data_IF_782133541604
#
_entry.id   IF_782133541604
#
_cell.length_a   1.000
_cell.length_b   1.000
_cell.length_c   1.000
_cell.angle_alpha   90.00
_cell.angle_beta   90.00
_cell.angle_gamma   90.00
#
_symmetry.space_group_name_H-M   'P 1'
#
loop_
_entity.id
_entity.type
_entity.pdbx_description
1 polymer ?
#
# COMPACT_ATOMS: atom_id res chain seq x y z
N UNK A 1 30.22 -2.80 -19.32
CA UNK A 1 29.52 -4.26 -20.06
C UNK A 1 28.05 -4.27 -19.89
N UNK A 2 27.39 -4.24 -20.69
CA UNK A 2 25.37 -4.95 -19.84
C UNK A 2 25.59 -6.48 -19.82
N UNK A 3 25.69 -6.86 -18.44
CA UNK A 3 25.31 -8.53 -18.99
C UNK A 3 24.36 -9.01 -19.30
N UNK A 4 24.18 -10.01 -20.26
CA UNK A 4 23.41 -10.56 -21.03
C UNK A 4 22.66 -11.15 -19.97
N UNK A 5 21.21 -10.78 -20.08
CA UNK A 5 20.31 -11.21 -19.01
C UNK A 5 19.72 -12.69 -19.93
N UNK A 6 19.61 -13.74 -19.24
CA UNK A 6 19.26 -14.67 -20.28
C UNK A 6 17.62 -14.75 -20.62
N UNK A 7 17.41 -15.08 -22.03
CA UNK A 7 15.87 -14.77 -22.25
C UNK A 7 15.51 -15.60 -21.65
N UNK A 8 14.55 -15.26 -20.49
CA UNK A 8 13.62 -15.59 -19.59
C UNK A 8 12.64 -16.06 -20.51
N UNK A 9 11.89 -17.28 -21.15
CA UNK A 9 10.68 -17.43 -21.55
C UNK A 9 9.92 -17.33 -20.70
N UNK A 10 8.81 -16.39 -21.49
CA UNK A 10 7.79 -16.35 -20.68
C UNK A 10 6.33 -17.03 -21.81
N UNK A 11 5.31 -18.06 -21.27
CA UNK A 11 4.74 -18.55 -22.04
C UNK A 11 3.47 -18.49 -21.21
N UNK A 12 2.24 -18.20 -21.78
CA UNK A 12 1.20 -17.78 -20.99
C UNK A 12 -0.27 -18.78 -21.58
N UNK A 13 -1.33 -19.17 -21.26
CA UNK A 13 -2.82 -19.87 -21.28
C UNK A 13 -3.44 -18.36 -21.80
N UNK A 14 -4.66 -19.28 -22.54
CA UNK A 14 -5.77 -18.48 -22.96
C UNK A 14 -6.13 -17.50 -21.96
N UNK A 15 -6.42 -17.70 -20.74
CA UNK A 15 -6.98 -16.83 -19.71
C UNK A 15 -6.03 -15.64 -19.33
N UNK A 16 -4.49 -16.01 -20.14
CA UNK A 16 -3.50 -14.62 -19.87
C UNK A 16 -2.81 -15.02 -18.10
N UNK A 17 -2.83 -16.11 -18.06
CA UNK A 17 -1.92 -16.71 -16.98
C UNK A 17 -0.93 -17.36 -17.75
N UNK A 18 0.73 -16.84 -16.69
CA UNK A 18 1.96 -17.41 -17.23
C UNK A 18 2.25 -18.79 -16.79
N UNK A 19 2.19 -19.56 -18.03
CA UNK A 19 2.52 -21.19 -17.81
C UNK A 19 4.07 -20.87 -17.58
N UNK A 20 4.85 -20.11 -17.94
CA UNK A 20 6.27 -20.08 -17.86
C UNK A 20 6.56 -18.53 -17.15
N UNK A 21 7.20 -18.24 -16.22
CA UNK A 21 7.82 -17.05 -15.50
C UNK A 21 8.84 -17.53 -15.09
N UNK A 22 9.62 -16.15 -15.49
CA UNK A 22 11.52 -16.31 -15.30
C UNK A 22 12.04 -17.56 -14.97
N UNK A 23 11.82 -18.82 -15.84
CA UNK A 23 12.65 -19.78 -15.74
C UNK A 23 11.37 -20.85 -15.21
N UNK A 24 10.11 -19.87 -13.90
CA UNK A 24 9.59 -21.52 -13.26
C UNK A 24 8.36 -21.94 -14.24
N UNK A 25 8.11 -22.80 -13.76
CA UNK A 25 6.52 -23.59 -14.49
C UNK A 25 6.01 -23.29 -13.11
N UNK A 26 4.64 -22.77 -13.41
CA UNK A 26 3.36 -21.83 -12.88
C UNK A 26 1.94 -23.34 -13.52
N UNK A 27 1.46 -23.74 -12.39
CA UNK A 27 0.10 -24.12 -12.82
C UNK A 27 -1.47 -23.34 -12.23
N UNK A 28 -2.17 -23.67 -13.25
CA UNK A 28 -3.06 -22.22 -13.01
C UNK A 28 -4.65 -23.29 -12.51
N UNK A 29 -5.52 -23.07 -11.91
CA UNK A 29 -7.13 -23.07 -11.03
C UNK A 29 -7.59 -21.41 -11.48
N UNK A 30 -8.11 -21.71 -12.50
CA UNK A 30 -8.56 -20.38 -13.20
C UNK A 30 -7.91 -19.20 -13.59
N UNK A 31 -7.89 -18.41 -12.32
CA UNK A 31 -6.91 -17.37 -12.10
C UNK A 31 -6.60 -17.21 -10.90
N UNK A 32 -6.58 -18.37 -10.18
CA UNK A 32 -5.40 -18.57 -8.41
C UNK A 32 -4.20 -19.64 -9.54
N UNK A 33 -3.27 -19.13 -8.82
CA UNK A 33 -1.84 -19.51 -8.75
C UNK A 33 -2.06 -20.95 -7.91
N UNK A 34 -2.11 -22.34 -8.55
CA UNK A 34 -2.52 -23.16 -7.76
C UNK A 34 -1.09 -23.81 -7.27
N UNK A 35 -0.15 -23.81 -8.36
CA UNK A 35 1.38 -23.92 -7.90
C UNK A 35 2.16 -23.59 -8.68
N UNK A 36 3.56 -23.63 -7.70
CA UNK A 36 4.56 -22.52 -8.66
C UNK A 36 5.87 -23.60 -8.64
N UNK A 37 6.59 -23.91 -9.54
CA UNK A 37 7.57 -25.22 -9.72
C UNK A 37 8.77 -24.20 -9.96
N UNK A 38 9.56 -24.47 -8.65
CA UNK A 38 10.73 -23.05 -9.03
C UNK A 38 12.37 -24.36 -9.60
N UNK A 39 11.73 -25.35 -9.43
CA UNK A 39 12.97 -26.66 -10.42
C UNK A 39 11.81 -27.90 -9.81
N UNK A 40 12.46 -29.11 -10.66
CA UNK A 40 11.71 -30.15 -10.55
C UNK A 40 11.86 -31.13 -9.36
N UNK A 41 12.41 -30.62 -8.06
CA UNK A 41 12.89 -30.85 -6.43
C UNK A 41 11.88 -29.56 -5.81
N UNK A 42 11.87 -28.58 -6.06
CA UNK A 42 11.66 -27.42 -5.48
C UNK A 42 9.83 -26.79 -6.00
N UNK A 43 8.86 -26.67 -4.85
CA UNK A 43 7.59 -25.86 -5.35
C UNK A 43 7.07 -25.82 -4.19
N UNK A 44 6.07 -25.08 -4.42
CA UNK A 44 5.06 -24.16 -3.64
C UNK A 44 3.91 -24.45 -3.86
N UNK A 45 2.83 -25.83 -3.42
CA UNK A 45 1.24 -25.55 -3.33
C UNK A 45 0.65 -24.40 -3.02
N UNK A 46 -0.82 -23.84 -3.44
CA UNK A 46 -1.43 -23.36 -2.92
C UNK A 46 -2.59 -23.66 -2.61
N UNK A 47 -3.20 -23.56 -1.89
CA UNK A 47 -4.56 -23.82 -1.37
C UNK A 47 -5.75 -22.15 -1.08
N UNK A 48 -6.46 -22.45 -1.52
CA UNK A 48 -7.81 -21.33 -1.50
C UNK A 48 -9.15 -21.91 -0.14
N UNK A 49 -9.76 -21.06 0.12
CA UNK A 49 -10.95 -21.17 0.48
C UNK A 49 -12.18 -20.90 -0.24
N UNK A 50 -13.18 -21.37 0.31
CA UNK A 50 -14.38 -21.16 -0.74
C UNK A 50 -15.03 -20.28 -1.41
N UNK A 51 -14.17 -18.91 -0.39
CA UNK A 51 -14.05 -17.27 -1.37
C UNK A 51 -13.11 -17.32 -2.03
N UNK A 52 -12.68 -18.30 -2.53
CA UNK A 52 -11.02 -18.09 -3.47
C UNK A 52 -9.58 -16.98 -2.79
N UNK A 53 -10.32 -17.10 -1.94
CA UNK A 53 -9.09 -16.48 -0.86
C UNK A 53 -8.00 -17.27 -0.64
N UNK A 54 -6.80 -17.00 -0.42
CA UNK A 54 -6.11 -17.81 0.07
C UNK A 54 -5.57 -18.31 1.51
N UNK A 55 -5.90 -19.73 1.50
CA UNK A 55 -5.97 -20.77 2.89
C UNK A 55 -4.38 -21.03 3.23
N UNK A 56 -3.83 -21.22 2.22
CA UNK A 56 -2.35 -21.69 3.07
C UNK A 56 -1.57 -21.81 1.87
N UNK A 57 -0.40 -22.74 2.22
CA UNK A 57 0.56 -22.91 1.24
C UNK A 57 1.29 -24.36 1.77
N UNK A 58 1.71 -25.03 0.68
CA UNK A 58 2.80 -26.26 1.16
C UNK A 58 4.32 -26.13 0.33
N UNK A 59 5.09 -26.02 0.72
CA UNK A 59 6.67 -25.75 -0.01
C UNK A 59 7.26 -27.39 0.50
N UNK A 60 8.13 -27.74 -0.50
CA UNK A 60 8.71 -29.19 -0.71
C UNK A 60 10.18 -28.91 -1.32
N UNK A 61 11.03 -29.04 -1.12
CA UNK A 61 12.50 -28.63 -1.37
C UNK A 61 13.13 -30.19 -1.66
N UNK A 62 13.43 -30.97 -2.33
CA UNK A 62 14.48 -32.00 -2.31
C UNK A 62 15.85 -32.00 -3.05
N UNK A 63 16.27 -31.52 -2.25
CA UNK A 63 18.11 -32.05 -2.39
C UNK A 63 18.75 -33.11 -1.98
N UNK A 64 20.10 -33.21 -2.87
CA UNK A 64 21.22 -34.16 -2.17
C UNK A 64 22.54 -33.66 -2.17
N UNK A 65 22.91 -33.94 -0.86
CA UNK A 65 23.96 -33.69 -0.49
C UNK A 65 25.49 -34.65 -0.69
N UNK A 66 26.73 -34.26 -0.88
CA UNK A 66 27.57 -34.35 -0.93
C UNK A 66 27.59 -36.19 -0.12
N UNK A 67 27.70 -37.22 -0.70
CA UNK A 67 28.06 -38.54 -0.52
C UNK A 67 26.53 -39.21 -0.93
N UNK A 68 25.54 -38.89 -1.30
CA UNK A 68 24.25 -39.04 -2.21
C UNK A 68 22.90 -39.29 -1.29
N UNK A 69 23.05 -39.01 -0.06
CA UNK A 69 22.15 -39.18 0.92
C UNK A 69 21.27 -37.68 -0.05
N UNK A 70 19.70 -37.92 0.13
CA UNK A 70 18.53 -37.10 -0.71
C UNK A 70 17.75 -36.22 0.94
N UNK A 71 17.46 -35.64 1.02
CA UNK A 71 16.47 -34.61 2.21
C UNK A 71 16.05 -34.49 1.08
N UNK A 72 14.20 -34.28 1.97
CA UNK A 72 13.14 -33.05 1.88
C UNK A 72 12.93 -32.40 3.05
N UNK A 73 12.88 -30.90 2.62
CA UNK A 73 12.58 -30.13 4.13
C UNK A 73 11.08 -30.19 3.55
N UNK A 74 10.20 -29.89 4.23
CA UNK A 74 8.76 -29.69 4.00
C UNK A 74 8.36 -27.79 5.23
N UNK A 75 7.64 -27.52 4.54
CA UNK A 75 6.52 -26.35 5.19
C UNK A 75 5.30 -25.92 4.96
N UNK A 76 4.64 -26.38 5.48
CA UNK A 76 2.93 -25.92 5.26
C UNK A 76 3.07 -24.72 6.12
N UNK A 77 1.87 -23.93 5.90
CA UNK A 77 1.24 -22.64 6.21
C UNK A 77 -0.10 -22.82 6.32
N UNK A 78 -0.81 -22.72 6.98
CA UNK A 78 -2.06 -23.42 6.99
C UNK A 78 -2.57 -21.48 7.56
N UNK A 79 -3.95 -20.86 6.62
CA UNK A 79 -4.35 -19.59 6.98
C UNK A 79 -5.61 -19.91 7.61
N UNK A 80 -6.02 -18.81 8.88
CA UNK A 80 -7.12 -18.68 9.46
C UNK A 80 -7.66 -17.31 8.76
N UNK A 81 -8.96 -16.73 8.65
CA UNK A 81 -9.55 -15.78 8.09
C UNK A 81 -10.78 -15.49 8.50
N UNK A 82 -11.03 -13.68 8.70
CA UNK A 82 -12.52 -13.69 8.74
C UNK A 82 -12.50 -12.32 7.81
N UNK A 83 -13.26 -13.06 6.47
CA UNK A 83 -13.63 -11.89 5.44
C UNK A 83 -11.73 -11.89 4.70
N UNK A 84 -11.59 -10.76 4.80
CA UNK A 84 -10.24 -10.49 3.74
C UNK A 84 -9.15 -10.45 5.20
N UNK A 85 -9.31 -10.60 6.29
CA UNK A 85 -8.52 -10.17 7.36
C UNK A 85 -8.01 -12.31 7.86
N UNK A 86 -6.88 -12.03 7.72
CA UNK A 86 -5.81 -13.00 7.82
C UNK A 86 -5.71 -12.70 10.24
N UNK A 87 -6.31 -13.47 10.33
CA UNK A 87 -6.55 -14.00 11.64
C UNK A 87 -5.26 -14.72 12.57
N UNK A 88 -5.34 -15.83 11.81
CA UNK A 88 -3.87 -16.46 12.52
C UNK A 88 -3.50 -17.58 11.43
N UNK A 89 -2.12 -17.89 11.55
CA UNK A 89 -1.47 -19.11 10.74
C UNK A 89 -0.87 -19.89 11.50
N UNK A 90 -0.50 -21.45 11.25
CA UNK A 90 -0.05 -22.29 11.98
C UNK A 90 1.15 -22.92 10.97
N UNK A 91 2.14 -22.77 11.51
CA UNK A 91 3.42 -23.16 10.32
C UNK A 91 3.97 -24.30 10.88
N UNK A 92 4.05 -25.22 10.15
CA UNK A 92 4.91 -26.56 10.29
C UNK A 92 5.97 -26.56 9.41
N UNK A 93 6.96 -26.56 10.25
CA UNK A 93 8.42 -26.78 9.11
C UNK A 93 8.86 -28.45 9.43
N UNK A 94 9.21 -28.97 8.70
CA UNK A 94 10.37 -30.64 8.53
C UNK A 94 11.22 -29.99 8.50
N UNK A 95 12.39 -30.68 9.32
CA UNK A 95 13.93 -30.19 9.01
C UNK A 95 13.79 -32.25 9.23
N UNK A 96 14.72 -32.91 7.71
CA UNK A 96 14.97 -33.84 7.30
C UNK A 96 16.09 -34.17 8.03
N UNK A 97 17.35 -33.30 8.21
CA UNK A 97 19.25 -33.43 8.65
C UNK A 97 18.46 -33.58 10.18
N UNK A 98 17.59 -32.99 10.84
CA UNK A 98 17.74 -32.93 12.67
C UNK A 98 16.31 -34.29 12.37
N UNK A 99 16.07 -34.54 12.02
CA UNK A 99 14.38 -35.73 11.96
C UNK A 99 13.63 -34.70 12.70
N UNK A 100 13.57 -33.25 12.34
CA UNK A 100 12.53 -32.51 13.57
C UNK A 100 11.29 -32.21 13.32
N UNK A 101 10.17 -31.48 13.73
CA UNK A 101 9.03 -31.18 13.09
C UNK A 101 9.34 -29.84 13.70
N UNK A 102 8.77 -28.77 13.33
CA UNK A 102 8.64 -27.29 14.40
C UNK A 102 7.17 -26.59 14.21
N UNK A 103 6.66 -26.06 14.89
CA UNK A 103 5.34 -25.73 15.43
C UNK A 103 5.50 -24.64 15.78
N UNK A 104 4.97 -23.56 14.86
CA UNK A 104 4.35 -22.27 14.95
C UNK A 104 2.89 -21.51 15.27
N UNK A 105 2.04 -21.01 16.03
CA UNK A 105 1.15 -20.17 15.50
C UNK A 105 1.47 -19.25 16.05
N UNK A 106 0.85 -18.29 14.90
CA UNK A 106 1.12 -17.14 14.84
C UNK A 106 -0.62 -16.37 14.90
N UNK A 107 -0.70 -15.42 16.04
CA UNK A 107 -2.17 -14.21 15.74
C UNK A 107 -1.82 -13.06 15.41
N UNK A 108 -2.69 -12.06 14.58
CA UNK A 108 -2.54 -11.59 14.19
C UNK A 108 -3.69 -10.20 15.15
N UNK A 109 -3.10 -9.04 15.15
CA UNK A 109 -4.11 -7.97 15.96
C UNK A 109 -3.93 -6.87 14.57
N UNK A 110 -5.13 -6.46 14.55
CA UNK A 110 -5.69 -5.31 13.69
C UNK A 110 -5.83 -3.87 14.49
N UNK A 111 -5.75 -2.94 14.02
CA UNK A 111 -7.03 -1.46 14.25
C UNK A 111 -7.49 -1.08 13.18
N UNK A 112 -7.75 0.47 13.07
CA UNK A 112 -8.53 0.71 12.01
C UNK A 112 -7.61 0.92 10.55
N UNK A 113 -6.43 0.61 10.59
CA UNK A 113 -5.29 1.19 9.76
C UNK A 113 -4.35 -0.30 8.88
N UNK A 114 -5.37 -1.40 9.71
CA UNK A 114 -5.12 -3.11 9.08
C UNK A 114 -3.92 -3.54 10.08
N UNK A 115 -3.52 -4.56 10.02
CA UNK A 115 -2.57 -5.49 10.72
C UNK A 115 -1.57 -4.47 11.58
N UNK A 116 -1.91 -4.61 12.98
CA UNK A 116 -0.94 -3.98 14.11
C UNK A 116 0.05 -4.42 14.84
N UNK A 117 -0.13 -5.77 14.58
CA UNK A 117 0.92 -6.93 15.54
C UNK A 117 0.52 -8.06 15.16
N UNK A 118 1.81 -8.63 15.93
CA UNK A 118 1.49 -10.47 16.01
C UNK A 118 1.57 -11.18 16.82
N UNK A 119 1.15 -12.34 17.47
CA UNK A 119 1.37 -12.76 18.51
C UNK A 119 2.00 -13.97 18.59
N UNK A 120 3.22 -14.66 18.76
CA UNK A 120 4.02 -16.12 18.39
C UNK A 120 4.65 -17.01 19.73
N UNK A 121 4.14 -17.85 20.33
CA UNK A 121 4.72 -18.75 21.33
C UNK A 121 4.28 -17.62 22.72
N UNK A 122 3.39 -17.10 22.53
CA UNK A 122 2.48 -16.03 23.56
C UNK A 122 3.66 -14.90 23.89
N UNK A 123 4.22 -14.34 23.00
CA UNK A 123 5.06 -13.37 23.23
C UNK A 123 4.56 -12.59 22.06
N UNK A 124 4.33 -10.84 21.98
CA UNK A 124 3.56 -10.04 21.61
C UNK A 124 4.63 -8.76 20.88
N UNK A 125 4.41 -8.88 19.58
CA UNK A 125 4.69 -7.57 18.75
C UNK A 125 4.21 -6.83 18.25
N UNK A 126 4.57 -5.79 17.95
CA UNK A 126 3.55 -4.59 17.21
C UNK A 126 4.39 -4.26 16.16
N UNK A 127 3.68 -3.61 15.61
CA UNK A 127 4.33 -3.23 14.32
C UNK A 127 4.23 -1.42 13.77
N UNK A 128 5.26 -1.17 13.28
CA UNK A 128 5.22 0.47 13.16
C UNK A 128 5.25 0.35 11.45
N UNK A 129 4.07 1.08 11.68
CA UNK A 129 3.91 1.33 9.45
C UNK A 129 4.19 2.64 9.56
N UNK A 130 4.05 2.81 7.83
CA UNK A 130 4.52 4.28 7.69
C UNK A 130 3.49 4.51 6.74
N UNK A 131 3.15 5.99 6.31
CA UNK A 131 1.53 6.04 6.06
C UNK A 131 1.19 5.47 5.07
N UNK A 132 1.71 5.13 4.10
CA UNK A 132 1.52 4.29 3.02
C UNK A 132 0.99 3.07 3.58
N UNK A 133 1.16 2.70 4.64
CA UNK A 133 0.48 1.50 5.46
C UNK A 133 2.00 0.56 5.31
N UNK A 134 2.94 0.62 5.26
CA UNK A 134 4.32 -0.33 5.08
C UNK A 134 4.67 -0.71 6.19
N UNK A 135 5.23 -1.99 6.42
CA UNK A 135 5.42 -2.54 8.13
C UNK A 135 6.82 -2.03 7.63
N UNK A 136 7.35 -1.20 8.90
CA UNK A 136 8.44 -0.12 8.61
C UNK A 136 9.32 -1.44 9.67
N UNK A 137 8.63 -1.16 11.13
CA UNK A 137 10.04 -2.20 12.03
C UNK A 137 8.44 -3.03 12.72
N UNK A 138 9.48 -3.95 13.76
CA UNK A 138 8.58 -4.83 14.56
C UNK A 138 9.25 -4.43 16.06
N UNK A 139 8.32 -4.02 16.91
CA UNK A 139 8.54 -4.06 18.31
C UNK A 139 8.26 -5.30 19.45
N UNK A 140 8.86 -5.51 20.85
CA UNK A 140 8.53 -6.26 21.41
C UNK A 140 7.94 -5.96 22.61
N UNK A 141 7.47 -6.00 23.64
CA UNK A 141 6.64 -5.31 24.70
C UNK A 141 7.71 -4.65 25.73
N UNK A 142 9.08 -4.83 25.71
CA UNK A 142 9.57 -4.02 26.18
C UNK A 142 9.95 -3.33 25.42
N UNK A 143 9.71 -2.09 23.86
CA UNK A 143 9.73 -1.71 23.20
C UNK A 143 11.11 -1.65 22.48
N UNK A 144 12.20 -2.86 22.31
CA UNK A 144 13.12 -3.35 21.89
C UNK A 144 12.28 -3.47 20.55
N UNK A 145 13.27 -2.66 19.38
CA UNK A 145 13.35 -3.18 17.90
C UNK A 145 13.79 -4.73 17.71
N UNK A 146 12.40 -5.54 17.30
CA UNK A 146 13.06 -6.84 16.53
C UNK A 146 13.45 -6.60 15.19
N UNK A 147 12.95 -6.42 14.43
CA UNK A 147 12.83 -6.08 13.27
C UNK A 147 12.34 -4.46 12.51
N UNK A 148 13.00 -4.26 11.82
CA UNK A 148 13.39 -2.94 10.16
C UNK A 148 13.60 -3.70 8.93
N UNK A 149 12.42 -2.83 8.51
CA UNK A 149 12.35 -2.67 6.71
C UNK A 149 12.56 -1.52 6.17
N UNK A 150 13.35 -1.77 5.18
CA UNK A 150 13.21 -0.26 4.05
C UNK A 150 12.41 -0.86 2.76
N UNK A 151 11.80 -0.38 1.92
CA UNK A 151 11.24 -0.45 0.90
C UNK A 151 11.48 0.58 -0.21
N UNK A 152 11.54 0.14 -1.74
CA UNK A 152 11.66 1.34 -2.51
C UNK A 152 10.16 1.42 -2.78
N UNK A 153 9.67 1.77 -4.26
CA UNK A 153 8.95 2.57 -4.46
C UNK A 153 7.60 1.63 -5.05
N UNK A 154 8.59 0.35 -5.50
CA UNK A 154 8.01 -0.86 -5.91
C UNK A 154 7.73 -2.04 -4.73
N UNK A 155 7.92 -1.86 -3.62
CA UNK A 155 7.80 -3.28 -2.73
C UNK A 155 9.15 -3.87 -2.50
N UNK A 156 10.52 -3.67 -3.14
CA UNK A 156 11.62 -4.09 -2.90
C UNK A 156 11.92 -4.12 -1.65
N UNK A 157 11.89 -5.18 -0.37
CA UNK A 157 12.27 -5.48 0.74
C UNK A 157 13.64 -5.64 1.50
N UNK A 158 13.89 -4.32 1.89
CA UNK A 158 15.49 -4.71 2.76
C UNK A 158 15.21 -4.90 4.07
N UNK A 159 15.50 -5.83 4.56
CA UNK A 159 15.63 -6.13 5.99
C UNK A 159 16.74 -5.57 6.68
N UNK A 160 17.02 -4.99 7.81
CA UNK A 160 18.16 -4.04 8.06
C UNK A 160 18.42 -4.90 9.77
N UNK A 161 17.41 -5.27 9.80
CA UNK A 161 17.38 -5.69 11.28
C UNK A 161 16.58 -6.84 11.54
N UNK A 162 16.76 -8.03 12.02
CA UNK A 162 16.35 -8.83 12.43
C UNK A 162 16.65 -9.91 13.18
N UNK A 163 15.80 -9.68 14.34
CA UNK A 163 16.08 -10.62 15.84
C UNK A 163 15.88 -11.44 15.89
N UNK A 164 16.19 -12.86 16.35
CA UNK A 164 15.64 -14.26 15.99
C UNK A 164 14.48 -14.94 15.59
N UNK A 165 14.88 -13.98 14.14
CA UNK A 165 13.63 -14.22 12.78
C UNK A 165 12.63 -14.06 13.20
N UNK A 166 11.99 -12.68 13.36
CA UNK A 166 11.30 -12.29 13.76
C UNK A 166 10.53 -11.48 12.65
N UNK A 167 11.52 -10.29 12.35
CA UNK A 167 11.28 -10.17 10.83
C UNK A 167 11.10 -10.65 9.38
N UNK A 168 11.65 -11.91 9.66
CA UNK A 168 11.56 -13.16 8.54
C UNK A 168 10.46 -14.22 8.67
N UNK A 169 9.74 -13.67 10.01
CA UNK A 169 8.46 -14.37 10.25
C UNK A 169 7.21 -13.72 9.91
N UNK A 170 6.96 -12.47 10.24
CA UNK A 170 6.34 -11.83 9.49
C UNK A 170 5.70 -11.31 8.14
N UNK A 171 4.87 -12.25 7.49
CA UNK A 171 4.36 -12.05 6.45
C UNK A 171 4.18 -10.67 5.63
N UNK A 172 3.74 -9.85 6.77
CA UNK A 172 3.11 -8.30 6.19
C UNK A 172 3.92 -7.70 5.84
N UNK A 173 4.08 -7.05 5.11
CA UNK A 173 4.83 -5.93 4.70
C UNK A 173 5.01 -4.89 3.65
N UNK A 174 5.26 -4.42 2.78
CA UNK A 174 5.12 -3.74 1.33
C UNK A 174 3.18 -3.27 1.49
N UNK A 175 2.97 -1.94 1.67
CA UNK A 175 1.55 -2.14 2.03
C UNK A 175 0.79 -2.67 2.66
N UNK A 176 1.38 -3.28 3.52
CA UNK A 176 0.65 -4.15 4.70
C UNK A 176 0.07 -5.49 4.12
N UNK A 177 0.73 -6.14 2.48
CA UNK A 177 0.38 -6.73 1.75
C UNK A 177 1.00 -8.13 2.41
N UNK A 178 0.30 -9.24 1.78
CA UNK A 178 1.17 -10.92 2.38
C UNK A 178 2.11 -11.43 1.74
N UNK A 179 3.35 -11.22 1.97
CA UNK A 179 4.40 -11.65 1.47
C UNK A 179 4.64 -13.23 1.26
N UNK A 180 4.55 -13.90 0.54
CA UNK A 180 4.83 -15.14 0.18
C UNK A 180 6.51 -15.57 0.09
N UNK A 181 7.37 -15.86 1.00
CA UNK A 181 8.49 -15.61 1.11
C UNK A 181 9.19 -16.65 0.35
N UNK A 182 8.53 -17.78 0.07
CA UNK A 182 8.94 -19.41 -0.63
C UNK A 182 8.92 -18.96 -2.56
N UNK A 183 8.09 -18.24 -3.06
CA UNK A 183 7.86 -18.18 -4.23
C UNK A 183 8.27 -16.58 -4.77
N UNK A 184 8.54 -15.18 -3.60
CA UNK A 184 8.81 -14.40 -3.66
C UNK A 184 8.05 -13.26 -4.23
N UNK A 185 6.89 -13.39 -3.77
CA UNK A 185 5.78 -12.63 -4.07
C UNK A 185 4.86 -11.69 -3.31
N UNK A 186 4.50 -10.45 -3.70
CA UNK A 186 3.16 -10.39 -3.04
C UNK A 186 1.97 -10.45 -3.23
N UNK A 187 1.05 -11.16 -2.27
CA UNK A 187 -0.20 -11.36 -2.70
C UNK A 187 -1.38 -10.45 -2.29
N UNK A 188 -2.24 -9.86 -3.31
CA UNK A 188 -3.16 -8.52 -2.56
C UNK A 188 -4.54 -9.54 -2.94
N UNK A 189 -5.04 -9.91 -2.28
CA UNK A 189 -6.03 -10.71 -2.77
C UNK A 189 -6.61 -11.75 -3.45
N UNK A 190 -6.48 -11.21 -4.40
CA UNK A 190 -6.90 -11.76 -5.85
C UNK A 190 -5.51 -12.15 -6.81
N UNK A 191 -4.82 -11.96 -6.65
CA UNK A 191 -3.45 -11.57 -7.42
C UNK A 191 -2.36 -11.54 -6.64
N UNK A 192 -1.36 -12.03 -7.52
CA UNK A 192 -0.02 -12.11 -7.12
C UNK A 192 0.75 -11.03 -7.99
N UNK A 193 1.69 -10.71 -7.06
CA UNK A 193 2.30 -8.88 -7.56
C UNK A 193 3.83 -9.41 -7.48
N UNK A 194 4.76 -9.07 -8.33
CA UNK A 194 5.95 -9.21 -8.22
C UNK A 194 6.54 -7.94 -8.46
N UNK A 195 7.05 -7.87 -6.91
CA UNK A 195 7.92 -6.37 -7.60
C UNK A 195 9.01 -5.84 -7.88
N UNK A 196 9.61 -7.11 -7.94
CA UNK A 196 10.90 -7.19 -9.45
C UNK A 196 10.71 -6.65 -10.63
N UNK A 197 9.23 -6.56 -11.24
CA UNK A 197 8.97 -6.22 -12.47
C UNK A 197 7.99 -5.33 -12.47
N UNK A 198 7.55 -4.92 -10.93
CA UNK A 198 6.23 -3.59 -10.82
C UNK A 198 5.08 -3.91 -11.40
N UNK A 199 4.98 -5.47 -11.61
CA UNK A 199 3.51 -6.07 -12.51
C UNK A 199 2.76 -7.07 -11.42
N UNK A 200 1.64 -7.10 -11.83
CA UNK A 200 1.12 -8.62 -11.52
C UNK A 200 1.02 -9.42 -12.82
N UNK A 201 1.57 -11.01 -12.14
CA UNK A 201 1.94 -12.28 -12.76
C UNK A 201 0.90 -12.59 -13.42
N UNK A 202 -0.18 -12.21 -13.37
CA UNK A 202 -1.50 -13.00 -14.55
C UNK A 202 -2.57 -11.25 -14.96
N UNK A 203 -3.17 -11.57 -15.63
CA UNK A 203 -3.96 -11.27 -16.27
C UNK A 203 -5.08 -10.42 -15.29
N UNK A 204 -5.77 -8.80 -14.96
CA UNK A 204 -6.68 -9.14 -14.04
C UNK A 204 -8.15 -8.94 -15.11
N UNK A 205 -9.24 -9.22 -14.48
CA UNK A 205 -10.33 -9.27 -15.14
C UNK A 205 -10.93 -8.16 -16.10
N UNK A 206 -11.09 -8.44 -17.46
CA UNK A 206 -11.14 -7.26 -18.51
C UNK A 206 -12.22 -6.37 -18.49
N UNK A 207 -12.78 -6.82 -17.81
CA UNK A 207 -14.33 -5.75 -17.37
C UNK A 207 -13.98 -4.53 -16.60
N UNK A 208 -12.61 -4.69 -15.98
CA UNK A 208 -12.03 -3.42 -15.28
C UNK A 208 -11.53 -2.30 -15.70
N UNK A 209 -11.24 -3.00 -17.53
CA UNK A 209 -10.76 -1.83 -18.66
C UNK A 209 -11.81 -0.49 -19.06
N UNK A 210 -13.67 -1.14 -18.82
CA UNK A 210 -14.46 -0.68 -18.85
C UNK A 210 -14.90 0.15 -18.16
N UNK A 211 -14.82 -0.35 -16.38
CA UNK A 211 -15.44 -0.11 -15.89
C UNK A 211 -15.17 1.65 -15.39
N UNK A 212 -14.24 1.29 -14.93
CA UNK A 212 -13.55 2.87 -14.50
C UNK A 212 -14.38 4.32 -15.49
N UNK A 213 -15.13 3.98 -16.47
CA UNK A 213 -14.95 5.26 -17.41
C UNK A 213 -13.98 6.06 -18.15
N UNK A 214 -12.97 5.54 -17.56
CA UNK A 214 -11.53 6.16 -17.91
C UNK A 214 -10.97 5.03 -19.36
N UNK A 215 -11.15 5.21 -19.92
CA UNK A 215 -10.54 4.14 -21.76
C UNK A 215 -9.41 5.54 -21.35
N UNK A 216 -8.16 5.36 -20.73
CA UNK A 216 -7.23 5.76 -20.96
C UNK A 216 -6.66 5.24 -22.45
N UNK A 217 -6.31 6.15 -23.54
CA UNK A 217 -5.51 6.46 -24.65
C UNK A 217 -4.92 5.07 -25.22
N UNK A 218 -4.19 4.55 -23.81
CA UNK A 218 -3.16 3.88 -24.08
C UNK A 218 -3.51 2.11 -24.10
N UNK A 219 -4.85 1.87 -23.46
CA UNK A 219 -4.96 0.24 -23.55
C UNK A 219 -5.11 0.13 -22.10
N UNK A 220 -5.60 -0.81 -21.80
CA UNK A 220 -5.84 -1.36 -20.73
C UNK A 220 -4.73 -2.09 -20.45
N UNK A 221 -3.83 -1.79 -19.26
CA UNK A 221 -2.58 -3.24 -19.22
C UNK A 221 -3.36 -3.98 -17.97
N UNK A 222 -3.70 -5.24 -18.09
CA UNK A 222 -4.07 -5.78 -17.19
C UNK A 222 -3.57 -6.33 -16.14
N UNK A 223 -1.85 -5.89 -16.26
CA UNK A 223 -0.86 -6.57 -15.27
C UNK A 223 -0.32 -5.41 -15.12
N UNK A 224 -0.61 -4.23 -15.23
CA UNK A 224 -0.17 -2.97 -14.32
C UNK A 224 -0.79 -2.91 -12.70
N UNK A 225 0.32 -2.81 -11.88
CA UNK A 225 0.48 -2.47 -10.77
C UNK A 225 -0.02 -1.05 -10.30
N UNK A 226 -0.92 -0.32 -10.30
CA UNK A 226 -0.67 1.01 -9.62
C UNK A 226 -0.55 2.08 -10.83
N UNK A 227 -1.16 1.54 -12.16
CA UNK A 227 -1.46 2.22 -13.18
C UNK A 227 0.25 2.82 -13.52
N UNK A 228 1.19 1.96 -13.18
CA UNK A 228 2.99 2.02 -13.05
C UNK A 228 3.44 3.35 -12.67
N UNK A 229 2.28 4.04 -11.00
CA UNK A 229 2.63 5.07 -9.86
C UNK A 229 2.03 4.54 -9.16
N UNK A 230 3.31 3.47 -8.23
CA UNK A 230 3.09 3.31 -6.84
C UNK A 230 3.08 4.15 -5.82
N UNK A 231 3.72 5.17 -6.10
CA UNK A 231 4.28 6.53 -5.59
C UNK A 231 2.26 7.07 -5.32
N UNK A 232 2.02 7.27 -6.05
CA UNK A 232 0.78 8.15 -5.87
C UNK A 232 -0.20 6.99 -5.73
N UNK A 233 -0.42 5.73 -5.80
CA UNK A 233 -1.65 4.38 -5.97
C UNK A 233 -1.33 4.02 -5.45
N UNK A 234 -2.47 2.94 -4.70
CA UNK A 234 -2.39 1.65 -3.55
C UNK A 234 -3.43 0.71 -4.49
N UNK A 235 -3.33 -0.49 -4.41
CA UNK A 235 -4.17 -1.59 -5.17
C UNK A 235 -4.20 -2.33 -3.89
N UNK A 236 -5.23 -2.43 -2.83
CA UNK A 236 -5.41 -3.29 -1.67
C UNK A 236 -6.19 -4.22 -1.84
N UNK A 237 -6.51 -4.64 -3.23
CA UNK A 237 -7.49 -6.01 -3.07
C UNK A 237 -6.86 -6.31 -4.75
N UNK A 238 -6.04 -5.72 -5.40
CA UNK A 238 -5.25 -6.31 -6.80
C UNK A 238 -6.12 -6.41 -8.03
N UNK A 239 -7.06 -5.29 -7.73
CA UNK A 239 -8.19 -5.32 -8.76
C UNK A 239 -8.39 -3.83 -9.12
N UNK A 240 -8.50 -2.67 -7.66
CA UNK A 240 -8.42 -1.36 -8.03
C UNK A 240 -7.15 -0.62 -7.66
N UNK A 241 -6.61 -0.10 -8.69
CA UNK A 241 -6.02 1.49 -7.54
C UNK A 241 -6.84 2.80 -6.92
N UNK A 242 -6.24 2.52 -5.66
CA UNK A 242 -7.67 3.19 -5.40
C UNK A 242 -6.75 5.06 -4.99
N UNK A 243 -6.89 6.27 -5.53
CA UNK A 243 -6.44 7.05 -5.24
C UNK A 243 -5.99 7.72 -4.39
N UNK A 244 -4.77 7.29 -3.59
CA UNK A 244 -4.61 7.53 -2.46
C UNK A 244 -3.64 9.07 -2.58
N UNK A 245 -2.20 9.14 -3.57
CA UNK A 245 -2.25 10.45 -3.95
C UNK A 245 -3.09 11.62 -4.09
N UNK A 246 -3.76 12.01 -4.18
CA UNK A 246 -4.69 12.85 -3.98
C UNK A 246 -5.36 13.51 -3.41
N UNK A 247 -5.69 12.11 -1.94
CA UNK A 247 -6.07 12.77 -0.39
C UNK A 247 -4.94 12.97 0.38
N UNK A 248 -3.53 12.38 -0.23
CA UNK A 248 -2.38 12.48 1.04
C UNK A 248 -1.99 13.94 0.53
N UNK A 249 -1.71 14.21 -0.90
CA UNK A 249 -1.21 15.47 -1.30
C UNK A 249 -2.10 16.77 -0.94
N UNK A 250 -2.99 16.79 -1.18
CA UNK A 250 -4.35 17.84 -0.09
C UNK A 250 -4.42 17.55 1.40
N UNK A 251 -4.10 16.45 2.32
CA UNK A 251 -3.86 16.54 3.31
C UNK A 251 -2.49 17.26 3.98
N UNK A 252 -1.05 16.92 2.93
CA UNK A 252 0.02 17.85 3.38
C UNK A 252 -0.10 18.64 2.80
N UNK A 253 -0.83 19.54 1.86
CA UNK A 253 -0.87 21.21 1.26
C UNK A 253 -1.70 21.80 2.62
N UNK A 254 -3.36 21.51 2.53
CA UNK A 254 -3.91 21.60 3.91
C UNK A 254 -3.58 21.89 5.42
N UNK A 255 -2.46 20.98 5.78
CA UNK A 255 -1.89 20.93 7.12
C UNK A 255 -0.78 21.86 6.91
N UNK A 256 -0.11 22.25 5.77
CA UNK A 256 1.38 22.76 5.49
C UNK A 256 0.51 24.45 5.50
N UNK A 257 -0.55 24.76 4.79
CA UNK A 257 -1.71 25.79 5.08
C UNK A 257 -1.79 26.65 5.74
N UNK A 258 -2.52 25.62 6.73
CA UNK A 258 -2.87 25.70 8.13
C UNK A 258 -1.37 26.09 8.97
N UNK A 259 -0.39 25.47 8.96
CA UNK A 259 0.61 25.51 9.94
C UNK A 259 1.29 27.06 9.60
N UNK A 260 1.29 27.31 8.48
CA UNK A 260 2.09 28.80 7.80
C UNK A 260 0.56 29.84 8.95
N UNK A 261 -0.56 30.05 8.19
CA UNK A 261 -1.28 30.85 8.63
C UNK A 261 -1.73 31.10 10.21
N UNK A 262 -1.51 29.94 10.78
CA UNK A 262 -1.64 29.87 12.18
C UNK A 262 -0.29 30.49 12.84
N UNK A 263 1.20 30.13 11.82
CA UNK A 263 2.30 30.82 12.93
C UNK A 263 2.23 31.89 12.56
N UNK A 264 1.71 32.47 11.24
CA UNK A 264 1.40 34.28 11.02
C UNK A 264 1.25 34.95 11.73
N UNK A 265 0.18 34.27 12.40
CA UNK A 265 -0.53 34.75 13.64
C UNK A 265 -0.35 34.35 14.86
N UNK A 266 0.85 34.52 15.20
CA UNK A 266 1.45 34.84 16.11
C UNK A 266 1.22 33.59 16.89
N UNK A 267 0.95 32.00 16.78
CA UNK A 267 0.34 30.81 17.50
C UNK A 267 1.53 30.05 17.46
N UNK A 268 1.99 29.25 18.26
CA UNK A 268 2.63 28.37 18.87
C UNK A 268 2.14 27.50 19.69
N UNK A 269 3.38 26.06 20.01
CA UNK A 269 3.06 24.76 20.69
C UNK A 269 1.50 24.60 20.82
N UNK A 270 0.94 24.08 21.45
CA UNK A 270 -0.59 22.89 21.08
C UNK A 270 -1.65 24.00 20.27
N UNK A 271 -1.54 25.41 20.40
CA UNK A 271 -2.50 26.16 19.31
C UNK A 271 -2.35 25.88 17.40
N UNK A 272 -0.70 26.00 17.97
CA UNK A 272 -0.57 25.32 16.07
C UNK A 272 -0.32 24.26 15.56
N UNK A 273 -0.33 23.66 16.23
CA UNK A 273 -0.66 21.93 16.20
C UNK A 273 -1.75 21.77 16.02
N UNK A 274 -3.14 22.31 16.66
CA UNK A 274 -4.61 21.87 16.28
C UNK A 274 -4.93 22.66 14.90
N UNK A 275 -4.03 23.81 14.68
CA UNK A 275 -4.46 24.24 13.61
C UNK A 275 -3.79 23.37 11.87
N UNK A 276 -2.49 23.01 12.50
CA UNK A 276 -2.35 22.17 11.33
C UNK A 276 -3.00 21.18 11.01
N UNK A 277 -3.43 20.24 12.35
CA UNK A 277 -5.16 19.36 11.98
C UNK A 277 -5.91 19.72 11.40
N UNK A 278 -5.96 20.81 11.52
CA UNK A 278 -7.59 21.63 11.06
C UNK A 278 -7.26 21.28 9.10
N UNK A 279 -6.33 22.34 9.10
CA UNK A 279 -5.88 22.15 8.05
C UNK A 279 -5.68 21.20 6.68
N UNK A 280 -5.01 20.30 7.42
CA UNK A 280 -4.59 18.54 7.02
C UNK A 280 -6.45 17.87 7.17
N UNK A 281 -7.46 18.31 7.67
CA UNK A 281 -8.89 17.44 7.95
C UNK A 281 -9.08 18.37 6.58
N UNK A 282 -9.05 19.40 6.12
CA UNK A 282 -10.11 20.28 5.09
C UNK A 282 -9.08 19.71 3.96
N UNK A 283 -8.02 19.84 3.71
CA UNK A 283 -6.71 19.20 2.66
C UNK A 283 -7.56 18.00 2.51
N UNK A 284 -8.01 17.01 3.37
CA UNK A 284 -8.32 16.03 3.17
C UNK A 284 -10.21 15.73 2.46
N UNK A 285 -10.71 16.79 3.17
CA UNK A 285 -11.87 16.89 2.87
C UNK A 285 -12.20 17.47 1.44
N UNK A 286 -11.28 18.27 0.93
CA UNK A 286 -11.10 19.15 -0.52
C UNK A 286 -10.47 17.74 -1.63
N UNK A 287 -9.40 17.02 -1.47
CA UNK A 287 -9.41 15.85 -2.02
C UNK A 287 -10.22 14.90 -2.27
N UNK A 288 -11.24 14.77 -1.46
CA UNK A 288 -11.88 13.65 -1.58
C UNK A 288 -13.16 14.31 -2.47
N UNK A 289 -13.48 15.97 -2.18
CA UNK A 289 -14.41 16.21 -3.21
C UNK A 289 -14.24 16.37 -4.48
N UNK A 290 -12.64 16.32 -4.65
CA UNK A 290 -11.62 16.52 -5.92
C UNK A 290 -11.66 14.76 -6.92
N UNK A 291 -11.82 13.60 -5.97
CA UNK A 291 -12.20 12.38 -6.40
C UNK A 291 -13.75 12.21 -6.88
N UNK A 292 -13.99 12.41 -5.75
CA UNK A 292 -16.19 12.54 -6.16
C UNK A 292 -16.61 13.12 -7.55
N UNK A 293 -16.05 14.60 -7.60
CA UNK A 293 -16.48 15.33 -9.00
C UNK A 293 -16.02 14.20 -10.36
N UNK A 294 -14.64 14.17 -10.02
CA UNK A 294 -14.13 13.19 -10.75
C UNK A 294 -15.18 12.09 -11.64
N UNK A 295 -15.72 11.38 -10.09
CA UNK A 295 -16.32 9.79 -10.07
C UNK A 295 -17.65 10.66 -11.01
N UNK A 296 -18.18 11.75 -10.52
CA UNK A 296 -19.27 12.15 -11.08
C UNK A 296 -19.40 12.22 -12.58
N UNK A 297 -18.16 13.19 -13.23
CA UNK A 297 -17.90 13.55 -14.24
C UNK A 297 -17.89 12.43 -15.57
N UNK A 298 -17.16 11.53 -15.13
CA UNK A 298 -17.35 10.12 -15.33
C UNK A 298 -18.64 9.37 -15.89
N UNK A 299 -19.27 9.46 -14.24
CA UNK A 299 -20.94 8.81 -15.03
C UNK A 299 -21.36 9.44 -15.60
N UNK A 300 -21.41 11.15 -15.68
CA UNK A 300 -22.39 11.74 -16.16
C UNK A 300 -21.84 11.48 -17.78
N UNK A 301 -21.03 11.48 -18.16
CA UNK A 301 -20.14 11.35 -19.44
C UNK A 301 -20.34 10.14 -20.32
N UNK A 302 -20.49 8.73 -18.97
CA UNK A 302 -20.38 7.60 -19.46
C UNK A 302 -21.78 6.94 -19.05
N UNK A 303 -22.51 7.12 -17.97
CA UNK A 303 -23.62 6.65 -17.36
C UNK A 303 -25.27 6.61 -18.46
N UNK A 304 -24.55 7.67 -19.61
CA UNK A 304 -25.98 7.60 -20.73
C UNK A 304 -26.14 6.08 -21.30
N UNK A 305 -25.05 6.07 -21.65
CA UNK A 305 -24.78 4.40 -22.54
C UNK A 305 -24.90 3.12 -22.03
N UNK A 306 -24.67 2.57 -20.27
CA UNK A 306 -24.15 1.34 -19.95
C UNK A 306 -25.69 1.26 -18.71
N UNK A 307 -26.92 1.75 -18.74
CA UNK A 307 -28.19 1.37 -17.90
C UNK A 307 -28.00 0.37 -18.18
N UNK A 308 -27.81 -0.77 -18.17
CA UNK A 308 -28.37 -2.10 -18.53
C UNK A 308 -27.45 -3.55 -17.74
N UNK A 309 -25.90 -3.05 -17.38
CA UNK A 309 -25.17 -4.40 -16.85
C UNK A 309 -24.74 -3.59 -15.22
N UNK A 310 -24.30 -2.34 -15.77
CA UNK A 310 -23.35 -1.70 -14.29
C UNK A 310 -24.37 -0.83 -13.15
N UNK A 311 -25.03 -0.97 -13.19
CA UNK A 311 -26.06 -0.48 -12.15
C UNK A 311 -25.22 -0.38 -10.47
N UNK A 312 -24.92 -1.37 -10.18
CA UNK A 312 -24.79 -1.55 -8.87
C UNK A 312 -22.89 -0.66 -8.19
N UNK A 313 -21.92 -0.89 -9.19
CA UNK A 313 -20.72 -0.31 -8.90
C UNK A 313 -20.74 1.25 -8.29
N UNK A 314 -21.59 1.81 -10.33
CA UNK A 314 -21.62 3.27 -10.13
C UNK A 314 -22.58 3.80 -8.83
N UNK A 315 -23.83 2.99 -8.73
CA UNK A 315 -24.20 3.51 -7.70
C UNK A 315 -23.56 3.77 -5.99
N UNK A 316 -22.62 2.78 -6.02
CA UNK A 316 -21.96 2.85 -5.01
C UNK A 316 -20.50 4.04 -4.58
N UNK A 317 -20.19 4.19 -5.71
CA UNK A 317 -19.50 4.85 -5.84
C UNK A 317 -19.91 6.33 -6.16
N UNK A 318 -21.09 6.62 -6.49
CA UNK A 318 -21.77 7.84 -6.43
C UNK A 318 -22.38 8.22 -5.31
N UNK A 319 -22.98 7.10 -4.56
CA UNK A 319 -23.50 7.10 -3.06
C UNK A 319 -22.30 7.76 -2.11
N UNK A 320 -21.09 7.09 -2.46
CA UNK A 320 -19.97 7.55 -1.53
C UNK A 320 -19.31 8.95 -1.92
N UNK A 321 -19.47 9.60 -3.03
CA UNK A 321 -19.06 10.51 -3.60
C UNK A 321 -20.21 11.45 -3.35
N UNK A 322 -21.38 11.40 -2.74
CA UNK A 322 -22.29 11.67 -2.36
C UNK A 322 -22.29 12.24 -1.17
N UNK A 323 -21.87 10.80 0.25
CA UNK A 323 -21.65 11.04 1.38
C UNK A 323 -20.80 11.83 1.66
N UNK A 324 -19.62 11.66 0.97
CA UNK A 324 -18.28 13.03 1.09
C UNK A 324 -18.29 14.17 0.92
N UNK A 325 -19.20 14.75 0.18
CA UNK A 325 -19.85 15.81 -0.76
C UNK A 325 -20.52 16.60 0.36
N UNK A 326 -21.57 15.57 1.23
CA UNK A 326 -22.72 16.36 2.61
C UNK A 326 -22.19 16.44 3.59
N UNK A 327 -20.93 15.58 4.09
CA UNK A 327 -19.78 15.54 5.13
C UNK A 327 -19.48 17.37 4.60
N UNK A 328 -18.38 17.15 3.47
CA UNK A 328 -17.92 18.73 3.44
C UNK A 328 -18.65 19.43 3.31
N UNK A 329 -19.84 19.57 2.41
CA UNK A 329 -20.33 20.88 2.05
C UNK A 329 -21.34 21.43 3.62
N UNK A 330 -21.82 20.53 4.50
CA UNK A 330 -22.92 20.76 5.62
C UNK A 330 -22.14 20.61 6.50
N UNK A 331 -21.21 19.67 6.71
CA UNK A 331 -20.19 19.19 7.98
C UNK A 331 -19.11 20.17 8.39
N UNK A 332 -18.30 20.11 7.19
CA UNK A 332 -16.88 21.36 7.72
C UNK A 332 -16.93 22.14 7.23
N UNK A 333 -17.49 22.42 6.23
CA UNK A 333 -17.37 23.91 5.42
C UNK A 333 -17.91 24.93 6.15
N UNK A 334 -19.07 24.89 7.04
CA UNK A 334 -19.60 26.44 7.42
C UNK A 334 -19.21 25.91 9.22
N UNK A 335 -18.70 24.55 9.63
CA UNK A 335 -17.35 24.85 10.65
C UNK A 335 -16.42 25.85 10.90
N UNK A 336 -15.54 25.65 9.38
CA UNK A 336 -14.57 26.24 8.91
C UNK A 336 -14.94 27.93 8.31
N UNK A 337 -15.93 28.01 8.14
CA UNK A 337 -16.82 29.91 7.86
C UNK A 337 -17.10 30.24 9.06
N UNK A 338 -17.20 29.72 10.04
CA UNK A 338 -17.41 30.28 11.55
C UNK A 338 -16.14 30.34 11.98
N UNK A 339 -14.98 29.49 11.88
CA UNK A 339 -13.96 29.13 12.55
C UNK A 339 -13.00 30.44 11.86
N UNK A 340 -13.10 30.59 10.69
CA UNK A 340 -12.40 32.26 10.31
C UNK A 340 -12.76 33.12 10.11
N UNK A 341 -14.51 33.42 10.56
CA UNK A 341 -15.64 34.75 11.45
C UNK A 341 -15.03 34.93 12.70
N UNK A 342 -14.84 33.51 13.71
CA UNK A 342 -14.00 33.97 15.27
C UNK A 342 -12.89 34.70 15.05
N UNK A 343 -11.86 34.34 13.83
CA UNK A 343 -10.83 35.14 13.62
C UNK A 343 -10.83 36.55 13.52
N UNK A 344 -11.70 36.77 12.60
CA UNK A 344 -11.68 38.46 12.68
C UNK A 344 -12.75 39.05 13.37
N UNK A 345 -13.72 38.71 14.55
CA UNK A 345 -13.75 39.23 15.55
C UNK A 345 -12.78 39.38 16.41
N UNK A 346 -11.79 38.60 16.67
CA UNK A 346 -10.94 38.98 18.00
C UNK A 346 -10.08 40.24 16.95
N UNK A 347 -9.53 40.55 16.31
CA UNK A 347 -9.03 41.58 15.35
C UNK A 347 -9.77 43.05 15.16
N UNK A 348 -10.70 43.40 15.92
CA UNK A 348 -11.50 44.64 15.92
C UNK A 348 -11.27 45.54 16.17
N UNK A 349 -9.65 46.00 16.32
CA UNK A 349 -8.79 47.32 16.81
C UNK A 349 -7.67 47.65 15.94
N UNK A 350 -7.95 48.70 15.09
CA UNK A 350 -6.70 49.37 14.09
C UNK A 350 -6.83 48.31 12.56
N UNK A 351 -7.22 49.48 11.75
CA UNK A 351 -7.01 49.21 9.98
C UNK A 351 -5.47 49.42 10.57
N UNK A 352 -4.78 47.94 9.88
CA UNK A 352 -3.23 48.10 9.46
C UNK A 352 -3.58 48.87 8.35
N UNK A 353 -2.90 49.87 7.57
CA UNK A 353 -2.41 50.13 6.43
C UNK A 353 -1.52 49.27 6.15
N UNK A 354 -1.88 48.91 4.79
CA UNK A 354 -1.14 47.94 3.41
C UNK A 354 -0.27 48.49 3.75
N UNK A 355 0.99 47.47 3.94
CA UNK A 355 2.06 47.83 3.22
C UNK A 355 2.32 47.88 1.86
N UNK A 356 2.79 49.13 1.88
CA UNK A 356 3.10 49.49 -0.34
C UNK A 356 3.78 48.41 -0.54
N UNK A 357 3.74 47.14 -1.60
CA UNK A 357 5.32 46.07 -2.19
C UNK A 357 6.11 47.05 -2.48
N UNK A 358 6.96 47.28 -1.99
CA UNK A 358 8.68 47.59 -2.79
C UNK A 358 8.75 46.87 -3.84
N UNK A 359 9.70 47.53 -4.73
CA UNK A 359 9.86 47.01 -6.10
C UNK A 359 10.73 45.84 -6.47
N UNK A 360 10.81 44.71 -7.20
CA UNK A 360 10.94 43.65 -6.62
C UNK A 360 12.54 43.54 -6.93
N UNK A 361 13.55 43.46 -6.30
CA UNK A 361 15.21 43.44 -6.06
C UNK A 361 15.25 41.99 -6.90
N UNK A 362 16.56 42.42 -8.10
CA UNK A 362 16.63 41.58 -8.97
C UNK A 362 17.64 40.52 -8.18
N UNK A 363 17.06 39.11 -7.27
CA UNK A 363 18.17 38.17 -7.09
C UNK A 363 18.29 37.14 -8.18
N UNK A 364 19.33 36.95 -8.74
CA UNK A 364 20.33 35.81 -9.68
C UNK A 364 19.56 34.42 -9.08
N UNK A 365 19.48 33.46 -9.76
CA UNK A 365 19.02 32.12 -8.84
C UNK A 365 20.35 31.79 -8.17
N UNK A 366 21.30 31.85 -8.36
CA UNK A 366 22.52 31.44 -7.68
C UNK A 366 22.34 32.12 -6.23
N UNK A 367 21.97 32.86 -5.28
CA UNK A 367 22.03 32.72 -4.23
C UNK A 367 20.90 32.10 -3.56
N UNK A 368 19.78 32.04 -3.58
CA UNK A 368 19.07 30.77 -3.11
C UNK A 368 19.38 29.61 -2.94
N UNK A 369 20.06 29.28 -4.05
CA UNK A 369 20.60 27.66 -3.62
C UNK A 369 21.88 28.17 -2.21
N UNK A 370 22.57 29.08 -2.45
CA UNK A 370 23.88 29.12 -1.16
C UNK A 370 23.19 29.25 -0.17
N UNK A 371 22.25 30.16 0.12
CA UNK A 371 21.29 30.41 0.81
C UNK A 371 20.87 29.51 2.08
N UNK A 372 19.96 28.34 0.90
CA UNK A 372 19.33 26.96 1.69
C UNK A 372 20.72 26.02 2.01
N UNK A 373 21.75 25.88 1.35
CA UNK A 373 23.22 25.05 1.56
C UNK A 373 23.67 25.35 3.11
N UNK A 374 23.78 26.84 3.29
CA UNK A 374 24.55 27.43 4.32
C UNK A 374 23.41 27.31 5.37
N UNK A 375 22.48 27.22 5.63
CA UNK A 375 21.56 27.15 6.60
C UNK A 375 21.49 25.65 7.46
N UNK A 376 21.96 24.54 6.40
CA UNK A 376 22.31 22.78 6.52
C UNK A 376 23.21 22.86 7.53
N UNK A 377 24.08 23.83 7.59
CA UNK A 377 25.24 23.47 8.14
C UNK A 377 25.23 23.65 9.56
N UNK A 378 24.08 24.96 10.08
CA UNK A 378 24.34 25.19 11.56
C UNK A 378 23.14 24.34 12.20
N UNK A 379 22.63 23.13 11.66
CA UNK A 379 21.64 21.82 12.43
C UNK A 379 22.76 21.17 12.37
N UNK A 380 24.11 21.22 13.63
CA UNK A 380 24.59 19.78 14.19
C UNK A 380 24.74 20.29 15.46
#
# INVERSE_FOLDING_TARGET
SWGSYGTSSFAYDDSGNPTKYKGKTLEWEGKRLAKYNESDNCYVKLNYDGNGLLAGYFYSNTYSIWGGATFTTTMTREITRDGDRILSEKVTEYNPETNSTTVKNIMYAYDEKGVSGMTVGGKKYYFVRNVFGDVTAIYNTSRVKCAEYGYDAWGTCYTTLDTNGVGSLNPFRYRGYYFVSRIGLYYLTTRFYDYTTGRFINADVPSICFDDGLTLPEGCNLYSYCRNNPISYVDPTGHFALIIGILLMTTMIGGTIGGIVSHSNGKSGWGLVGDIILGAMIGLAAGGLIIATIGAIAYGIFGATTTVLGGVAASKAFALGAAVYNTVAFGIAPLYGIAMQGIDFEQGKNPVQSPQLAPPHPYGKADVYNDFVNNLKLIK
#
